data_IF_751385456233
#
_entry.id   IF_751385456233
#
_cell.length_a   1.000
_cell.length_b   1.000
_cell.length_c   1.000
_cell.angle_alpha   90.00
_cell.angle_beta   90.00
_cell.angle_gamma   90.00
#
_symmetry.space_group_name_H-M   'P 1'
#
loop_
_entity.id
_entity.type
_entity.pdbx_description
1 polymer ?
#
# COMPACT_ATOMS: atom_id res chain seq x y z
N UNK A 1 16.94 -5.73 24.24
CA UNK A 1 16.95 -5.36 23.34
C UNK A 1 15.60 -4.62 22.99
N UNK A 2 16.23 -3.24 22.14
CA UNK A 2 15.06 -2.32 21.58
C UNK A 2 14.28 -2.91 20.25
N UNK A 3 13.02 -2.99 20.17
CA UNK A 3 12.45 -3.25 19.08
C UNK A 3 12.57 -1.83 18.25
N UNK A 4 12.89 -1.52 16.93
CA UNK A 4 12.67 -0.54 16.29
C UNK A 4 11.45 -0.36 15.43
N UNK A 5 11.29 0.78 14.89
CA UNK A 5 9.80 0.71 14.74
C UNK A 5 10.08 1.26 12.82
N UNK A 6 10.56 0.95 12.00
CA UNK A 6 10.58 1.31 10.70
C UNK A 6 9.03 2.08 10.11
N UNK A 7 9.53 3.20 9.93
CA UNK A 7 8.10 3.23 8.75
C UNK A 7 8.23 2.92 7.04
N UNK A 8 7.37 1.95 6.62
CA UNK A 8 7.32 1.23 5.60
C UNK A 8 6.42 1.87 4.79
N UNK A 9 6.83 2.48 3.48
CA UNK A 9 6.07 2.88 2.34
C UNK A 9 5.74 2.13 1.29
N UNK A 10 4.59 1.98 0.82
CA UNK A 10 4.00 0.89 0.05
C UNK A 10 3.30 1.35 -0.81
N UNK A 11 2.83 0.62 -1.92
CA UNK A 11 1.76 0.78 -2.83
C UNK A 11 1.09 -0.76 -3.20
N UNK A 12 0.08 -0.68 -3.44
CA UNK A 12 -0.58 -1.79 -3.95
C UNK A 12 -0.62 -2.31 -5.37
N UNK A 13 0.02 -1.69 -6.06
CA UNK A 13 0.43 -2.29 -7.41
C UNK A 13 1.83 -2.87 -7.70
N UNK A 14 2.39 -2.57 -6.46
CA UNK A 14 4.06 -2.74 -6.32
C UNK A 14 3.91 -4.26 -6.15
N UNK A 15 4.55 -5.26 -7.09
CA UNK A 15 5.02 -6.89 -6.38
C UNK A 15 6.29 -6.41 -5.30
N UNK A 16 7.46 -5.74 -5.42
CA UNK A 16 8.35 -5.63 -4.80
C UNK A 16 8.16 -5.10 -3.62
N UNK A 17 7.39 -4.12 -3.19
CA UNK A 17 6.64 -3.74 -2.04
C UNK A 17 6.01 -4.90 -1.19
N UNK A 18 5.07 -5.54 -2.28
CA UNK A 18 4.38 -6.82 -1.26
C UNK A 18 5.07 -7.75 -0.66
N UNK A 19 6.22 -8.48 -1.69
CA UNK A 19 7.09 -9.34 -1.33
C UNK A 19 7.89 -8.84 -0.21
N UNK A 20 8.09 -7.39 -0.21
CA UNK A 20 9.14 -7.09 0.76
C UNK A 20 8.19 -6.60 2.16
N UNK A 21 7.18 -6.43 2.59
CA UNK A 21 6.37 -6.52 3.59
C UNK A 21 6.07 -7.75 3.97
N UNK A 22 5.96 -9.02 3.02
CA UNK A 22 5.64 -10.17 3.72
C UNK A 22 7.16 -10.71 4.37
N UNK A 23 8.03 -10.50 4.03
CA UNK A 23 9.16 -10.52 4.23
C UNK A 23 9.74 -10.01 5.75
N UNK A 24 9.25 -9.09 5.72
CA UNK A 24 8.90 -7.67 7.27
C UNK A 24 7.98 -8.67 7.97
N UNK A 25 6.78 -9.43 7.93
CA UNK A 25 6.05 -9.96 8.74
C UNK A 25 6.89 -11.64 9.15
N UNK A 26 7.77 -11.45 8.61
CA UNK A 26 8.48 -13.09 9.71
C UNK A 26 9.58 -12.08 10.52
N UNK A 27 10.26 -11.02 10.45
CA UNK A 27 11.28 -10.49 11.18
C UNK A 27 10.32 -9.58 12.22
N UNK A 28 9.02 -9.27 11.87
CA UNK A 28 8.09 -9.13 12.85
C UNK A 28 8.09 -10.08 14.04
N UNK A 29 7.09 -11.21 13.65
CA UNK A 29 7.53 -12.66 14.41
C UNK A 29 8.61 -12.77 15.26
N UNK A 30 9.66 -12.58 14.59
CA UNK A 30 11.01 -12.85 15.18
C UNK A 30 11.14 -11.69 16.62
N UNK A 31 10.33 -11.09 16.49
CA UNK A 31 10.52 -9.61 17.96
C UNK A 31 11.50 -8.77 17.99
N UNK A 32 12.01 -8.42 16.41
CA UNK A 32 13.02 -7.53 15.79
C UNK A 32 12.63 -5.98 15.62
N UNK A 33 11.54 -5.68 15.01
CA UNK A 33 11.25 -4.61 14.77
C UNK A 33 9.31 -4.62 14.56
N UNK A 34 8.72 -3.91 15.18
CA UNK A 34 7.13 -3.13 14.40
C UNK A 34 6.78 -2.22 13.33
N UNK A 35 7.20 -2.82 12.41
CA UNK A 35 6.90 -2.01 10.75
C UNK A 35 5.47 -1.18 10.76
N UNK A 36 5.63 0.27 10.50
CA UNK A 36 4.70 1.13 10.71
C UNK A 36 4.71 1.36 8.88
N UNK A 37 3.07 1.13 8.33
CA UNK A 37 2.99 1.10 6.30
C UNK A 37 2.42 2.02 6.54
N UNK A 38 2.64 2.89 5.68
CA UNK A 38 1.94 4.46 5.02
C UNK A 38 2.63 3.67 3.64
N UNK A 39 1.38 4.86 2.75
CA UNK A 39 1.01 4.78 1.51
C UNK A 39 1.83 5.78 0.97
N UNK A 40 2.39 5.26 -0.26
CA UNK A 40 3.10 6.28 -1.51
C UNK A 40 2.32 5.92 -2.94
N UNK A 41 2.59 6.38 -3.71
CA UNK A 41 2.05 6.51 -5.17
C UNK A 41 3.08 6.27 -5.88
N UNK A 42 3.39 4.95 -6.95
CA UNK A 42 4.03 4.77 -7.33
C UNK A 42 3.44 5.20 -9.00
N UNK A 43 2.78 5.26 -9.09
CA UNK A 43 2.07 6.06 -10.80
C UNK A 43 2.89 7.44 -10.28
N UNK A 44 2.43 8.46 -9.59
CA UNK A 44 2.83 9.55 -9.14
C UNK A 44 4.64 9.52 -9.25
N UNK A 45 5.25 8.86 -8.48
CA UNK A 45 6.46 8.62 -8.82
C UNK A 45 6.98 8.99 -9.86
N UNK A 46 6.82 7.69 -10.89
CA UNK A 46 6.88 7.49 -12.09
C UNK A 46 6.86 8.91 -13.15
N UNK A 47 5.29 9.21 -12.59
CA UNK A 47 4.96 11.10 -13.51
C UNK A 47 6.54 11.54 -13.07
N UNK A 48 6.43 12.06 -11.69
CA UNK A 48 7.67 12.71 -11.22
C UNK A 48 8.98 12.49 -11.68
N UNK A 49 9.53 11.67 -11.98
CA UNK A 49 10.58 11.40 -13.02
C UNK A 49 10.94 11.43 -14.40
N UNK A 50 9.59 11.15 -15.17
CA UNK A 50 9.28 11.59 -16.16
C UNK A 50 9.15 13.44 -16.68
N UNK A 51 9.64 14.04 -15.52
CA UNK A 51 9.22 14.84 -15.49
C UNK A 51 7.64 16.10 -15.45
N UNK A 52 6.84 15.39 -14.99
CA UNK A 52 5.68 15.96 -14.99
C UNK A 52 5.25 16.45 -13.94
N UNK A 53 5.04 18.04 -13.92
CA UNK A 53 5.06 18.92 -12.98
C UNK A 53 3.75 18.42 -12.47
N UNK A 54 3.08 19.20 -11.05
CA UNK A 54 1.93 19.40 -10.68
C UNK A 54 0.86 19.78 -11.59
N UNK A 55 -0.42 19.72 -11.41
CA UNK A 55 -0.86 18.52 -10.30
C UNK A 55 -1.03 17.37 -9.99
N UNK A 56 -1.25 16.62 -9.34
CA UNK A 56 -0.89 15.43 -9.03
C UNK A 56 -1.74 14.53 -10.19
N UNK A 57 -1.03 12.90 -10.11
CA UNK A 57 -1.63 12.08 -10.87
C UNK A 57 -3.23 12.22 -10.98
N UNK A 58 -3.71 11.71 -9.55
CA UNK A 58 -5.09 11.85 -8.98
C UNK A 58 -6.01 12.91 -9.67
N UNK A 59 -5.74 14.04 -9.33
CA UNK A 59 -6.40 15.04 -9.71
C UNK A 59 -6.30 15.69 -11.36
N UNK A 60 -5.58 14.70 -12.21
CA UNK A 60 -5.36 14.66 -13.57
C UNK A 60 -6.33 14.04 -14.29
N UNK A 61 -6.24 12.61 -13.21
CA UNK A 61 -7.45 11.54 -13.61
C UNK A 61 -7.87 10.59 -12.38
N UNK A 62 -9.17 11.56 -12.28
CA UNK A 62 -9.77 9.98 -11.69
C UNK A 62 -10.22 8.86 -11.45
N UNK A 63 -9.17 8.34 -12.59
CA UNK A 63 -8.90 6.86 -12.79
C UNK A 63 -7.71 6.20 -12.70
N UNK A 64 -7.18 6.85 -12.31
CA UNK A 64 -5.91 6.96 -12.06
C UNK A 64 -5.13 5.43 -11.27
N UNK A 65 -4.71 4.79 -11.87
CA UNK A 65 -4.48 3.17 -11.19
C UNK A 65 -4.18 3.14 -9.75
N UNK A 66 -4.30 2.55 -9.25
CA UNK A 66 -4.21 2.51 -7.92
C UNK A 66 -5.18 3.20 -6.60
N UNK A 67 -5.86 4.76 -7.43
CA UNK A 67 -6.09 5.28 -6.43
C UNK A 67 -7.86 4.83 -6.04
N UNK A 68 -8.64 4.04 -6.61
CA UNK A 68 -9.07 3.47 -5.61
C UNK A 68 -9.28 2.58 -4.39
N UNK A 69 -7.80 2.22 -4.58
CA UNK A 69 -7.15 1.24 -3.38
C UNK A 69 -6.56 1.81 -2.38
N UNK A 70 -5.90 2.86 -2.83
CA UNK A 70 -5.61 4.18 -1.57
C UNK A 70 -6.73 5.06 -0.99
N UNK A 71 -7.87 5.40 -1.61
CA UNK A 71 -9.21 5.99 -1.07
C UNK A 71 -9.67 4.54 -0.13
N UNK A 72 -9.96 3.21 -0.16
CA UNK A 72 -10.34 2.43 0.73
C UNK A 72 -9.26 1.70 1.32
N UNK A 73 -8.45 2.17 1.40
CA UNK A 73 -6.70 2.02 2.54
C UNK A 73 -6.70 2.88 3.69
N UNK A 74 -7.38 4.07 3.36
CA UNK A 74 -7.61 5.10 3.74
C UNK A 74 -8.10 5.22 4.33
N UNK A 75 -9.70 5.25 4.30
CA UNK A 75 -10.62 4.55 4.79
C UNK A 75 -11.13 3.76 6.01
N UNK A 76 -10.22 2.59 5.22
CA UNK A 76 -10.15 1.15 6.27
C UNK A 76 -9.23 2.08 8.02
N UNK A 77 -7.82 2.62 6.82
CA UNK A 77 -7.23 3.42 8.27
C UNK A 77 -7.55 3.81 9.41
N UNK A 78 -8.72 4.89 8.78
CA UNK A 78 -9.66 5.85 9.97
C UNK A 78 -10.57 5.13 10.59
N UNK A 79 -10.79 3.95 10.37
CA UNK A 79 -11.47 3.10 11.20
C UNK A 79 -10.69 2.46 12.44
N UNK A 80 -8.99 2.82 12.22
CA UNK A 80 -7.89 2.15 13.12
C UNK A 80 -7.00 1.88 13.06
N UNK A 81 -5.84 1.82 13.32
CA UNK A 81 -4.10 0.85 12.95
C UNK A 81 -4.90 -0.38 12.30
N UNK A 82 -5.37 -1.22 13.15
CA UNK A 82 -5.13 -2.54 13.14
C UNK A 82 -6.12 -3.13 11.96
N UNK A 83 -7.60 -2.16 11.71
CA UNK A 83 -8.40 -2.52 10.54
C UNK A 83 -8.00 -2.38 9.39
N UNK A 84 -6.77 -1.01 9.37
CA UNK A 84 -6.32 -0.42 8.23
C UNK A 84 -5.19 -1.77 7.68
N UNK A 85 -4.26 -2.53 8.87
CA UNK A 85 -3.27 -3.28 8.38
C UNK A 85 -3.95 -4.40 7.85
N UNK A 86 -5.27 -4.79 8.79
CA UNK A 86 -5.90 -6.19 8.47
C UNK A 86 -6.01 -5.84 6.41
N UNK A 87 -6.62 -4.63 6.02
CA UNK A 87 -7.27 -4.13 4.77
C UNK A 87 -6.17 -4.59 3.88
N UNK A 88 -4.70 -3.76 4.32
CA UNK A 88 -3.57 -3.48 3.58
C UNK A 88 -3.03 -4.67 2.63
N UNK A 89 -2.98 -5.65 4.69
CA UNK A 89 -2.34 -7.08 3.64
C UNK A 89 -3.65 -7.73 3.10
N UNK A 90 -4.89 -7.88 3.00
CA UNK A 90 -5.69 -8.49 2.31
C UNK A 90 -6.04 -8.02 0.65
N UNK A 91 -5.68 -6.71 0.90
CA UNK A 91 -5.36 -6.07 -0.59
C UNK A 91 -4.38 -6.66 -1.00
N UNK A 92 -3.17 -6.33 -0.79
CA UNK A 92 -2.17 -7.17 -1.27
C UNK A 92 -2.04 -8.39 -1.92
N UNK A 93 -2.81 -9.02 -1.05
CA UNK A 93 -2.59 -11.04 -0.84
C UNK A 93 -3.87 -10.72 -2.71
N UNK A 94 -4.84 -10.40 -2.75
CA UNK A 94 -6.14 -10.01 -3.81
C UNK A 94 -5.18 -9.54 -4.69
N UNK A 95 -4.54 -8.64 -4.47
CA UNK A 95 -3.35 -8.23 -5.95
C UNK A 95 -3.38 -9.08 -6.24
N UNK A 96 -1.83 -9.71 -5.53
CA UNK A 96 -0.62 -9.98 -6.27
C UNK A 96 -0.54 -12.00 -5.74
N UNK A 97 -1.49 -12.24 -5.20
CA UNK A 97 -1.66 -14.13 -4.83
C UNK A 97 -2.90 -14.43 -6.05
N UNK A 98 -3.78 -13.67 -5.78
CA UNK A 98 -5.24 -14.18 -6.37
C UNK A 98 -5.08 -13.37 -8.09
N UNK A 99 -4.52 -12.55 -8.20
CA UNK A 99 -4.29 -11.61 -9.35
C UNK A 99 -5.46 -11.21 -9.99
N UNK A 100 -6.44 -10.45 -9.14
CA UNK A 100 -7.73 -9.43 -9.17
C UNK A 100 -7.17 -8.23 -9.24
N UNK A 101 -7.80 -7.70 -10.03
CA UNK A 101 -8.04 -6.08 -10.51
C UNK A 101 -8.10 -5.42 -9.34
N UNK A 102 -6.58 -4.85 -9.00
CA UNK A 102 -6.86 -3.94 -7.86
C UNK A 102 -8.05 -2.63 -7.84
N UNK A 103 -8.29 -2.09 -9.06
CA UNK A 103 -8.98 -0.50 -8.64
C UNK A 103 -10.61 -1.33 -8.15
N UNK A 104 -10.94 -2.70 -8.87
CA UNK A 104 -12.47 -3.21 -8.79
C UNK A 104 -13.00 -3.25 -7.20
N UNK A 105 -14.12 -2.66 -6.88
CA UNK A 105 -14.36 -2.48 -5.33
C UNK A 105 -14.62 -3.94 -5.16
N UNK A 106 -15.05 -5.01 -5.73
CA UNK A 106 -15.12 -6.42 -5.28
C UNK A 106 -13.66 -6.89 -4.45
N UNK A 107 -12.36 -6.02 -4.81
CA UNK A 107 -10.91 -6.58 -4.57
C UNK A 107 -10.91 -6.11 -3.22
N UNK A 108 -11.82 -5.09 -2.98
CA UNK A 108 -11.16 -3.94 -1.22
C UNK A 108 -12.30 -5.15 0.01
N UNK A 109 -11.25 -5.83 0.08
CA UNK A 109 -11.58 -6.83 1.71
C UNK A 109 -11.21 -6.79 2.81
#
# INVERSE_FOLDING_TARGET
MTISEPTVYIDFLCPWAYRGSMWLAEVEKAGRIRPRFRFFSLSQNHASHEGQSPPAVWERDPQAQGLPAFLAATAARAQGAELGDRFRLALQRARHEDHLPLDQHATHR
#
